data_IF_021130675324
#
_entry.id   IF_021130675324
#
_cell.length_a   1.000
_cell.length_b   1.000
_cell.length_c   1.000
_cell.angle_alpha   90.00
_cell.angle_beta   90.00
_cell.angle_gamma   90.00
#
_symmetry.space_group_name_H-M   'P 1'
#
loop_
_entity.id
_entity.type
_entity.pdbx_description
1 polymer ?
#
# COMPACT_ATOMS: atom_id res chain seq x y z
N UNK A 1 0.94 -14.36 11.28
CA UNK A 1 1.98 -13.81 10.87
C UNK A 1 2.73 -12.97 12.29
N UNK A 2 3.08 -13.45 13.22
CA UNK A 2 4.32 -12.44 14.12
C UNK A 2 4.97 -11.24 13.48
N UNK A 3 4.47 -10.00 13.75
CA UNK A 3 5.21 -9.13 13.17
C UNK A 3 5.51 -8.26 14.74
N UNK A 4 7.05 -9.01 15.00
CA UNK A 4 7.77 -8.51 16.17
C UNK A 4 8.04 -7.49 16.27
N UNK A 5 8.10 -6.12 15.21
CA UNK A 5 8.01 -4.98 15.53
C UNK A 5 7.69 -4.35 14.38
N UNK A 6 7.10 -2.66 15.22
CA UNK A 6 6.80 -1.61 14.32
C UNK A 6 7.35 -1.46 12.68
N UNK A 7 6.82 -1.18 11.76
CA UNK A 7 7.45 -0.62 10.71
C UNK A 7 8.64 0.40 10.63
N UNK A 8 9.73 0.42 9.79
CA UNK A 8 10.38 1.22 9.92
C UNK A 8 10.39 2.87 10.17
N UNK A 9 10.39 3.50 11.51
CA UNK A 9 9.94 4.85 11.94
C UNK A 9 8.79 5.08 12.49
N UNK A 10 7.96 3.88 12.63
CA UNK A 10 6.74 3.72 13.01
C UNK A 10 6.75 3.86 14.61
N UNK A 11 5.93 4.40 15.28
CA UNK A 11 6.52 5.04 16.81
C UNK A 11 4.89 4.52 17.54
N UNK A 12 5.01 4.30 18.49
CA UNK A 12 3.79 3.89 19.29
C UNK A 12 3.04 4.76 20.14
N UNK A 13 1.78 5.16 20.23
CA UNK A 13 1.04 6.05 20.53
C UNK A 13 0.97 6.00 22.17
N UNK A 14 1.22 6.80 22.87
CA UNK A 14 1.11 6.62 24.74
C UNK A 14 -0.25 7.17 25.03
N UNK A 15 -1.06 8.34 24.22
CA UNK A 15 -1.85 8.74 24.25
C UNK A 15 -3.19 8.84 23.38
N UNK A 16 -3.96 9.72 23.26
CA UNK A 16 -5.40 9.59 22.52
C UNK A 16 -4.80 9.20 21.42
N UNK A 17 -6.12 8.38 20.24
CA UNK A 17 -5.68 8.63 18.47
C UNK A 17 -5.81 9.44 17.96
N UNK A 18 -4.37 9.76 16.98
CA UNK A 18 -4.64 10.82 16.58
C UNK A 18 -5.61 10.55 15.47
N UNK A 19 -6.24 11.63 14.51
CA UNK A 19 -7.19 11.72 13.45
C UNK A 19 -6.32 10.99 12.32
N UNK A 20 -6.73 10.24 11.49
CA UNK A 20 -5.95 9.21 10.38
C UNK A 20 -6.30 10.44 9.13
N UNK A 21 -4.50 11.23 8.81
CA UNK A 21 -4.97 11.76 7.51
C UNK A 21 -5.23 10.69 6.20
N UNK A 22 -6.05 11.52 5.21
CA UNK A 22 -6.49 11.23 4.09
C UNK A 22 -5.23 10.66 2.73
N UNK A 23 -4.90 9.53 2.31
CA UNK A 23 -4.67 8.98 1.52
C UNK A 23 -4.73 7.90 0.18
N UNK A 24 -3.58 8.10 -0.30
CA UNK A 24 -4.13 7.32 -1.44
C UNK A 24 -2.73 6.54 -2.01
N UNK A 25 -2.75 5.42 -2.45
CA UNK A 25 -2.16 4.54 -3.18
C UNK A 25 -2.41 3.70 -4.36
N UNK A 26 -1.44 3.80 -5.23
CA UNK A 26 -1.47 2.96 -6.46
C UNK A 26 -1.03 1.65 -6.94
N UNK A 27 -1.81 0.23 -6.89
CA UNK A 27 -0.98 -0.80 -7.46
C UNK A 27 -0.99 -0.69 -8.65
N UNK A 28 0.00 -0.69 -9.33
CA UNK A 28 -0.25 -0.63 -10.95
C UNK A 28 0.33 -2.47 -11.11
N UNK A 29 -0.28 -2.10 -12.11
CA UNK A 29 -0.42 -3.86 -12.34
C UNK A 29 -0.26 -4.21 -14.23
N UNK A 30 0.71 -5.06 -14.54
CA UNK A 30 1.42 -5.38 -15.83
C UNK A 30 1.28 -7.33 -16.01
N UNK A 31 1.25 -7.76 -17.05
CA UNK A 31 1.66 -8.68 -17.57
C UNK A 31 0.67 -9.33 -18.32
N UNK A 32 0.96 -10.78 -19.10
CA UNK A 32 -0.18 -11.32 -19.66
C UNK A 32 -1.40 -11.95 -19.27
N UNK A 33 -1.65 -13.45 -19.86
CA UNK A 33 -2.90 -14.05 -19.30
C UNK A 33 -2.93 -14.79 -18.25
N UNK A 34 -1.28 -15.20 -17.81
CA UNK A 34 -0.93 -16.04 -16.78
C UNK A 34 0.18 -15.25 -16.47
N UNK A 35 0.62 -14.31 -16.07
CA UNK A 35 1.29 -13.35 -15.54
C UNK A 35 0.94 -12.29 -14.81
N UNK A 36 0.75 -12.03 -13.51
CA UNK A 36 0.54 -11.18 -13.25
C UNK A 36 1.51 -10.45 -12.20
N UNK A 37 1.90 -9.20 -12.60
CA UNK A 37 3.14 -8.38 -11.97
C UNK A 37 2.64 -7.14 -10.95
N UNK A 38 3.19 -7.21 -9.95
CA UNK A 38 3.08 -5.55 -9.86
C UNK A 38 4.23 -4.86 -8.88
N UNK A 39 3.98 -3.39 -9.52
CA UNK A 39 4.80 -2.79 -9.33
C UNK A 39 5.13 -2.59 -7.31
N UNK A 40 6.83 -2.29 -7.24
CA UNK A 40 7.01 -2.17 -5.51
C UNK A 40 7.87 -1.00 -5.77
N UNK A 41 8.15 0.11 -5.35
CA UNK A 41 8.95 0.88 -4.94
C UNK A 41 9.47 0.95 -4.04
N UNK A 42 11.04 1.20 -3.78
CA UNK A 42 11.61 1.63 -2.70
C UNK A 42 11.62 2.49 -1.96
N UNK A 43 11.49 3.08 -0.89
CA UNK A 43 11.68 4.57 -0.24
C UNK A 43 12.88 4.20 0.37
N UNK A 44 13.77 5.80 0.16
CA UNK A 44 14.59 5.85 0.65
C UNK A 44 15.27 5.40 1.58
N UNK A 45 16.00 4.98 2.07
CA UNK A 45 16.74 4.39 3.42
C UNK A 45 17.33 5.24 4.42
N UNK A 46 17.34 6.01 4.10
CA UNK A 46 17.67 8.32 4.73
C UNK A 46 15.87 8.49 5.42
N UNK A 47 15.00 8.40 4.62
CA UNK A 47 13.27 8.62 4.96
C UNK A 47 13.09 8.32 6.39
N UNK A 48 12.57 9.41 7.30
CA UNK A 48 12.09 9.32 8.80
C UNK A 48 11.24 7.96 8.83
N UNK A 49 10.33 7.99 7.55
CA UNK A 49 9.19 7.05 8.27
C UNK A 49 9.13 5.82 6.87
N UNK A 50 9.31 4.75 7.54
CA UNK A 50 9.20 3.13 6.30
C UNK A 50 10.36 3.61 5.19
N UNK A 51 11.48 4.25 5.83
CA UNK A 51 13.24 4.49 5.25
C UNK A 51 13.65 2.78 4.51
N UNK A 52 14.07 2.51 3.54
CA UNK A 52 14.17 1.46 2.77
C UNK A 52 13.70 0.32 2.49
N UNK A 53 11.75 0.61 3.04
CA UNK A 53 10.89 -0.40 2.88
C UNK A 53 10.44 -0.48 1.42
N UNK A 54 10.28 -1.97 1.10
CA UNK A 54 9.31 -1.61 -0.51
C UNK A 54 7.63 -1.43 -0.38
N UNK A 55 6.86 -0.51 -0.71
CA UNK A 55 5.87 0.15 -1.21
C UNK A 55 5.02 0.09 -2.08
N UNK A 56 3.61 0.48 -2.42
CA UNK A 56 3.23 0.66 -3.33
C UNK A 56 3.07 2.30 -3.87
N UNK A 57 3.47 2.99 -4.55
CA UNK A 57 3.30 4.32 -4.83
C UNK A 57 2.12 5.00 -4.23
N UNK A 58 2.24 5.58 -3.25
CA UNK A 58 1.31 6.62 -2.64
C UNK A 58 1.78 7.51 -1.70
N UNK A 59 0.84 8.46 -1.55
CA UNK A 59 0.99 9.74 -0.23
C UNK A 59 0.32 9.77 0.57
N UNK A 60 0.22 11.27 1.10
CA UNK A 60 -0.98 11.92 1.72
C UNK A 60 -1.48 12.77 0.49
N UNK A 61 -3.21 12.87 0.67
CA UNK A 61 -3.72 13.92 -0.17
C UNK A 61 -3.45 15.01 0.77
N UNK A 62 -2.90 16.43 -0.36
CA UNK A 62 -2.67 17.45 -0.24
C UNK A 62 -3.90 18.61 0.24
N UNK A 63 -3.92 19.36 0.62
CA UNK A 63 -5.14 20.28 1.14
C UNK A 63 -5.34 20.77 -0.47
N UNK A 64 -4.93 21.33 -1.12
CA UNK A 64 -5.13 21.56 -2.53
C UNK A 64 -5.98 20.69 -3.67
N UNK A 65 -6.07 19.42 -3.25
CA UNK A 65 -6.24 18.09 -3.92
C UNK A 65 -8.02 18.48 -4.07
N UNK A 66 -8.75 19.37 -3.55
CA UNK A 66 -10.18 19.17 -4.02
C UNK A 66 -11.08 18.42 -2.71
N UNK A 67 -11.98 18.11 -3.07
CA UNK A 67 -13.01 17.36 -2.33
C UNK A 67 -12.92 15.92 -2.26
N UNK A 68 -13.10 15.20 -1.22
CA UNK A 68 -12.54 13.67 -0.49
C UNK A 68 -12.07 12.97 -1.70
N UNK A 69 -13.32 12.28 -2.48
CA UNK A 69 -13.15 11.55 -3.80
C UNK A 69 -12.41 11.88 -4.75
N UNK A 70 -12.24 13.32 -5.23
CA UNK A 70 -11.45 13.73 -6.21
C UNK A 70 -10.32 14.25 -5.62
N UNK A 71 -9.97 14.60 -4.12
CA UNK A 71 -8.35 14.09 -3.75
C UNK A 71 -7.99 13.45 -3.66
N UNK A 72 -8.80 12.11 -3.13
CA UNK A 72 -7.57 11.02 -3.24
C UNK A 72 -7.36 10.28 -4.97
N UNK A 73 -8.03 10.65 -5.57
CA UNK A 73 -7.85 9.99 -6.98
C UNK A 73 -6.74 11.02 -7.32
N UNK A 74 -6.74 12.23 -7.07
CA UNK A 74 -5.78 13.79 -7.55
C UNK A 74 -4.28 13.25 -6.84
N UNK A 75 -4.03 12.91 -5.59
CA UNK A 75 -3.42 11.96 -4.74
C UNK A 75 -2.20 11.05 -5.31
N UNK A 76 -3.58 10.14 -6.01
CA UNK A 76 -2.81 9.24 -6.38
C UNK A 76 -2.12 9.01 -7.58
N UNK A 77 -2.44 10.07 -8.23
CA UNK A 77 -1.83 10.49 -9.58
C UNK A 77 -0.93 11.19 -9.78
N UNK A 78 -0.86 11.91 -8.72
CA UNK A 78 0.01 13.33 -8.48
C UNK A 78 1.73 11.82 -7.73
N UNK A 79 1.01 11.31 -6.67
CA UNK A 79 1.92 10.06 -6.15
C UNK A 79 3.21 9.36 -7.25
N UNK A 80 1.80 8.47 -7.90
CA UNK A 80 2.34 7.88 -8.72
C UNK A 80 3.12 8.23 -10.07
N UNK A 81 2.91 9.76 -10.28
CA UNK A 81 4.06 10.37 -11.53
C UNK A 81 4.84 10.98 -10.82
N UNK A 82 5.13 11.46 -9.04
CA UNK A 82 6.30 11.32 -8.74
C UNK A 82 7.51 10.87 -8.46
N UNK A 83 6.37 9.47 -7.24
CA UNK A 83 7.65 8.55 -7.09
C UNK A 83 7.84 7.01 -8.14
N UNK A 84 7.13 7.28 -9.20
CA UNK A 84 7.37 6.12 -10.21
C UNK A 84 7.63 6.81 -11.71
N UNK A 85 6.92 7.77 -12.14
CA UNK A 85 7.06 8.68 -13.35
C UNK A 85 6.25 8.20 -14.70
N UNK A 86 4.89 7.35 -13.92
CA UNK A 86 3.94 6.84 -14.97
C UNK A 86 2.82 7.38 -14.74
N UNK A 87 2.22 8.03 -15.58
CA UNK A 87 1.20 8.96 -16.02
C UNK A 87 0.13 8.52 -16.07
N UNK A 88 -0.88 8.25 -16.02
CA UNK A 88 -2.45 7.73 -15.95
C UNK A 88 -3.38 9.14 -17.54
N UNK A 89 -3.60 8.41 -18.21
CA UNK A 89 -4.59 9.52 -18.77
C UNK A 89 -5.46 10.47 -18.00
N UNK A 90 -6.27 9.64 -17.16
CA UNK A 90 -7.38 9.65 -16.46
C UNK A 90 -7.45 9.03 -15.08
N UNK A 91 -8.60 9.64 -14.03
CA UNK A 91 -8.40 9.40 -13.39
C UNK A 91 -9.81 7.77 -13.14
N UNK A 92 -10.22 7.94 -14.21
CA UNK A 92 -11.29 6.93 -14.28
C UNK A 92 -10.55 5.51 -15.05
N UNK A 93 -8.81 4.99 -14.83
CA UNK A 93 -8.29 4.24 -15.11
C UNK A 93 -8.65 3.55 -13.72
N UNK A 94 -8.37 4.26 -12.66
CA UNK A 94 -8.06 3.80 -11.18
C UNK A 94 -9.48 3.47 -10.86
N UNK A 95 -9.47 1.96 -10.16
CA UNK A 95 -9.94 1.09 -9.47
C UNK A 95 -10.50 1.07 -7.81
N UNK A 96 -11.21 1.21 -7.53
CA UNK A 96 -10.63 0.87 -6.08
C UNK A 96 -10.60 -0.56 -5.57
N UNK A 97 -9.65 -0.84 -4.70
CA UNK A 97 -9.42 -2.49 -4.15
C UNK A 97 -9.99 -2.55 -2.55
N UNK A 98 -9.24 -1.43 -1.92
CA UNK A 98 -9.32 -1.14 -0.72
C UNK A 98 -8.66 -0.29 0.43
N UNK A 99 -9.53 -0.34 1.34
CA UNK A 99 -9.55 0.96 2.58
C UNK A 99 -8.71 0.56 3.70
N UNK A 100 -7.73 1.02 3.88
CA UNK A 100 -6.91 0.64 5.69
C UNK A 100 -6.79 1.76 6.38
N UNK A 101 -6.90 1.71 7.75
CA UNK A 101 -6.71 2.46 8.35
C UNK A 101 -5.75 2.85 9.25
N UNK A 102 -4.44 3.15 9.76
CA UNK A 102 -3.63 2.99 10.49
C UNK A 102 -4.10 2.71 11.76
N UNK A 103 -3.48 1.64 13.09
CA UNK A 103 -4.28 1.39 14.28
C UNK A 103 -3.89 2.36 14.91
N UNK A 104 -4.88 2.35 15.77
CA UNK A 104 -5.20 3.77 16.62
C UNK A 104 -3.85 3.99 17.44
N UNK A 105 -3.33 2.43 18.00
CA UNK A 105 -2.05 2.49 18.79
C UNK A 105 -0.27 3.33 18.11
N UNK A 106 -0.61 3.83 16.44
CA UNK A 106 0.28 4.11 15.68
C UNK A 106 0.00 5.63 15.87
N UNK A 107 1.34 6.38 16.36
CA UNK A 107 1.55 7.82 16.44
C UNK A 107 0.99 8.36 14.75
N UNK A 108 1.46 8.10 13.87
CA UNK A 108 0.77 8.70 12.57
C UNK A 108 0.44 7.98 11.66
N UNK A 109 -1.00 8.39 11.49
CA UNK A 109 -1.96 7.66 11.36
C UNK A 109 -2.68 7.79 9.83
N UNK A 110 -2.91 7.12 8.96
CA UNK A 110 -3.20 7.27 7.45
C UNK A 110 -4.53 6.47 7.34
N UNK A 111 -5.56 7.27 6.43
CA UNK A 111 -7.04 6.22 5.97
C UNK A 111 -6.61 6.57 4.62
N UNK A 112 -5.66 5.34 4.53
CA UNK A 112 -5.25 4.90 2.87
C UNK A 112 -6.65 4.32 1.73
N UNK A 113 -6.59 5.05 1.23
CA UNK A 113 -7.19 4.04 -0.08
C UNK A 113 -6.55 3.71 -0.91
N UNK A 114 -6.46 2.34 -1.08
CA UNK A 114 -5.78 1.69 -2.30
C UNK A 114 -6.57 1.02 -3.73
N UNK A 115 -5.79 1.96 -5.02
CA UNK A 115 -6.59 1.47 -6.14
C UNK A 115 -5.57 0.87 -7.50
N UNK A 116 -6.24 -0.06 -8.20
CA UNK A 116 -5.52 -0.69 -9.21
C UNK A 116 -5.78 0.27 -10.08
N UNK A 117 -4.48 0.32 -10.84
CA UNK A 117 -4.30 0.40 -12.12
C UNK A 117 -3.34 -0.52 -13.32
N UNK A 118 -4.00 -0.48 -14.69
CA UNK A 118 -3.51 -1.13 -15.07
C UNK A 118 -2.13 -0.31 -15.82
N UNK A 119 -1.12 -1.09 -15.90
CA UNK A 119 0.30 0.37 -16.44
C UNK A 119 0.27 0.49 -18.16
N UNK A 120 0.14 1.92 -18.13
CA UNK A 120 -0.28 2.55 -19.78
C UNK A 120 0.44 1.55 -20.74
N UNK A 121 0.08 1.43 -21.64
CA UNK A 121 1.25 1.20 -22.97
C UNK A 121 2.31 2.38 -23.20
N UNK A 122 3.21 1.32 -23.33
CA UNK A 122 4.71 1.73 -23.49
C UNK A 122 5.35 2.58 -22.11
N UNK A 123 4.40 2.64 -21.11
CA UNK A 123 5.34 3.72 -20.08
C UNK A 123 6.21 2.46 -19.20
N UNK A 124 6.80 3.36 -18.61
CA UNK A 124 8.11 2.13 -17.62
C UNK A 124 8.34 3.01 -16.40
N UNK A 125 8.03 2.65 -15.19
CA UNK A 125 9.09 2.72 -14.01
C UNK A 125 9.95 3.77 -14.43
N UNK A 126 10.23 4.87 -13.37
CA UNK A 126 11.40 5.62 -13.22
C UNK A 126 11.32 6.74 -12.08
N UNK A 127 12.14 6.62 -11.39
CA UNK A 127 12.25 7.14 -9.92
C UNK A 127 12.46 7.73 -9.69
N UNK A 128 12.15 8.75 -9.27
CA UNK A 128 12.64 10.60 -8.84
C UNK A 128 14.73 10.12 -8.04
N UNK A 129 14.74 9.08 -7.11
CA UNK A 129 15.73 9.07 -7.31
C UNK A 129 16.08 9.65 -5.53
N UNK A 130 15.06 10.23 -4.99
CA UNK A 130 15.28 11.25 -3.97
C UNK A 130 14.24 10.46 -2.96
N UNK A 131 13.02 10.59 -3.05
CA UNK A 131 11.81 9.88 -2.08
C UNK A 131 11.85 8.50 -2.06
N UNK A 132 12.00 8.00 -3.47
CA UNK A 132 12.36 6.75 -4.00
C UNK A 132 13.56 6.05 -4.37
N UNK A 133 13.95 5.59 -4.77
CA UNK A 133 15.24 4.94 -5.16
C UNK A 133 15.93 3.46 -5.69
N UNK A 134 14.84 3.01 -5.98
CA UNK A 134 14.27 1.73 -6.70
C UNK A 134 12.91 1.48 -7.36
N UNK A 135 12.85 0.75 -7.88
CA UNK A 135 11.41 0.50 -9.07
C UNK A 135 11.51 -0.84 -9.13
N UNK A 136 10.92 -2.00 -8.89
CA UNK A 136 10.75 -3.05 -9.33
C UNK A 136 9.54 -3.87 -9.85
N UNK A 137 9.58 -5.04 -10.60
CA UNK A 137 8.15 -5.49 -11.04
C UNK A 137 8.48 -6.75 -9.84
N UNK A 138 7.10 -7.36 -9.73
CA UNK A 138 7.14 -8.55 -9.21
C UNK A 138 5.82 -9.28 -9.14
N UNK A 139 5.99 -10.66 -9.48
CA UNK A 139 4.90 -11.84 -9.56
C UNK A 139 4.14 -11.80 -7.84
N UNK A 140 3.01 -11.15 -7.32
CA UNK A 140 2.79 -11.08 -5.81
C UNK A 140 2.87 -12.38 -5.04
N UNK A 141 3.28 -13.48 -5.57
CA UNK A 141 3.54 -14.38 -4.93
C UNK A 141 5.43 -14.91 -4.42
N UNK A 142 6.77 -13.81 -5.74
CA UNK A 142 7.55 -14.39 -5.44
C UNK A 142 7.91 -12.88 -4.90
N UNK A 143 7.05 -11.83 -4.05
CA UNK A 143 7.63 -10.59 -3.52
C UNK A 143 7.90 -10.89 -2.14
N UNK A 144 6.35 -11.90 -1.75
CA UNK A 144 6.67 -12.29 -0.32
C UNK A 144 7.39 -13.41 0.13
N UNK A 145 8.02 -14.55 -1.07
CA UNK A 145 8.88 -15.40 -1.48
C UNK A 145 10.36 -14.33 -0.72
N UNK A 146 10.38 -13.39 -1.82
CA UNK A 146 11.96 -12.52 -1.28
C UNK A 146 11.70 -11.60 0.14
N UNK A 147 10.39 -11.23 0.92
CA UNK A 147 10.30 -11.40 1.89
C UNK A 147 10.88 -11.70 3.00
N UNK A 148 10.20 -13.47 2.98
CA UNK A 148 10.61 -14.32 3.20
C UNK A 148 12.38 -14.80 3.48
N UNK A 149 12.73 -14.59 3.10
CA UNK A 149 14.25 -14.76 2.30
C UNK A 149 14.70 -13.19 3.22
N UNK A 150 14.63 -12.44 3.63
CA UNK A 150 15.23 -11.03 4.05
C UNK A 150 15.49 -10.18 2.78
N UNK A 151 14.91 -10.71 1.50
CA UNK A 151 15.41 -9.46 0.14
C UNK A 151 15.40 -8.38 0.21
N UNK A 152 13.43 -7.96 0.97
CA UNK A 152 12.81 -7.39 0.70
C UNK A 152 11.95 -6.91 2.08
N UNK A 153 12.27 -5.86 2.53
CA UNK A 153 11.62 -4.99 3.62
C UNK A 153 10.41 -4.68 3.29
N UNK A 154 8.97 -5.20 3.15
CA UNK A 154 7.71 -4.92 2.94
C UNK A 154 7.31 -4.47 4.72
N UNK A 155 6.06 -3.69 4.57
CA UNK A 155 5.25 -3.19 5.43
C UNK A 155 3.73 -4.20 5.64
N UNK A 156 3.24 -4.11 6.88
CA UNK A 156 2.28 -5.14 7.08
C UNK A 156 0.98 -4.70 5.85
N UNK A 157 0.41 -3.22 5.31
CA UNK A 157 -0.60 -3.57 4.41
C UNK A 157 -0.03 -3.69 3.55
N UNK A 158 1.31 -3.86 2.81
CA UNK A 158 2.05 -4.37 1.52
C UNK A 158 1.57 -5.98 1.50
N UNK A 159 2.16 -6.49 2.56
CA UNK A 159 2.31 -7.53 3.30
C UNK A 159 0.72 -8.44 2.32
N UNK A 160 -0.21 -7.75 3.27
CA UNK A 160 -1.58 -8.06 3.27
C UNK A 160 -2.35 -8.49 1.87
N UNK A 161 -2.02 -6.80 1.16
CA UNK A 161 -2.21 -6.72 -0.31
C UNK A 161 -1.59 -8.12 -1.34
N UNK A 162 -0.26 -8.21 -1.23
CA UNK A 162 0.64 -9.01 -2.21
C UNK A 162 0.15 -10.41 -1.70
N UNK A 163 -0.62 -11.11 -0.60
CA UNK A 163 -1.26 -12.21 -0.06
C UNK A 163 -2.43 -12.50 -1.16
N UNK A 164 -3.54 -11.40 -1.33
CA UNK A 164 -4.41 -11.17 -2.02
C UNK A 164 -4.50 -10.99 -3.23
N UNK A 165 -3.34 -10.48 -3.41
CA UNK A 165 -2.99 -10.53 -4.91
C UNK A 165 -2.37 -11.85 -5.84
N UNK A 166 -2.12 -12.28 -4.86
CA UNK A 166 -1.15 -13.97 -5.19
C UNK A 166 -2.49 -14.96 -5.46
N UNK A 167 -3.92 -14.56 -5.56
CA UNK A 167 -5.06 -15.25 -5.53
C UNK A 167 -5.16 -15.47 -6.99
N UNK A 168 -4.93 -14.14 -8.10
CA UNK A 168 -5.13 -13.90 -9.18
C UNK A 168 -3.69 -13.93 -10.18
N UNK A 169 -4.11 -14.65 -11.67
CA UNK A 169 -3.22 -15.00 -12.64
C UNK A 169 -2.69 -13.83 -13.56
N UNK A 170 -3.70 -12.97 -13.62
CA UNK A 170 -3.44 -11.94 -14.53
C UNK A 170 -4.26 -10.94 -13.76
N UNK A 171 -4.17 -9.20 -14.87
CA UNK A 171 -4.84 -8.22 -14.43
C UNK A 171 -5.98 -7.96 -14.38
N UNK A 172 -6.64 -8.46 -15.47
CA UNK A 172 -8.12 -8.64 -16.03
C UNK A 172 -9.33 -9.02 -15.02
N UNK A 173 -8.71 -10.38 -14.83
CA UNK A 173 -9.36 -10.93 -13.52
C UNK A 173 -9.35 -10.04 -12.25
N UNK A 174 -8.23 -9.47 -11.78
CA UNK A 174 -8.25 -8.80 -10.64
C UNK A 174 -8.94 -7.72 -10.91
N UNK A 175 -8.80 -6.90 -12.11
CA UNK A 175 -9.60 -5.89 -11.98
C UNK A 175 -10.93 -5.87 -12.53
N UNK A 176 -11.60 -6.98 -13.12
CA UNK A 176 -12.97 -7.21 -12.78
C UNK A 176 -13.27 -7.74 -11.75
N UNK A 177 -12.52 -8.33 -10.88
CA UNK A 177 -12.90 -8.82 -9.23
C UNK A 177 -13.22 -7.66 -8.72
N UNK A 178 -12.38 -6.64 -8.64
CA UNK A 178 -12.51 -5.59 -7.79
C UNK A 178 -13.38 -4.13 -8.07
N UNK A 179 -13.95 -4.39 -9.28
CA UNK A 179 -15.03 -3.78 -10.22
C UNK A 179 -16.30 -3.88 -9.35
N UNK A 180 -16.51 -4.98 -8.86
CA UNK A 180 -17.50 -5.64 -7.95
C UNK A 180 -17.66 -6.02 -6.92
N UNK A 181 -16.80 -6.16 -6.20
CA UNK A 181 -16.68 -5.77 -4.49
C UNK A 181 -16.82 -4.99 -3.93
N UNK A 182 -17.58 -4.83 -2.40
CA UNK A 182 -18.00 -3.79 -1.80
C UNK A 182 -16.14 -3.50 -0.80
N UNK A 183 -16.55 -2.24 -0.76
CA UNK A 183 -14.96 -1.48 -0.45
C UNK A 183 -16.04 -1.71 1.38
N UNK A 184 -14.70 -2.17 2.21
CA UNK A 184 -14.85 -1.79 3.60
C UNK A 184 -13.55 -1.81 4.08
N UNK A 185 -13.31 -0.68 5.10
CA UNK A 185 -12.63 -0.46 5.55
C UNK A 185 -11.89 -1.25 6.62
N UNK A 186 -10.73 -1.56 6.44
CA UNK A 186 -9.63 -2.41 7.64
C UNK A 186 -8.69 -1.38 8.34
N UNK A 187 -8.98 -1.58 9.66
CA UNK A 187 -8.78 -0.91 10.93
C UNK A 187 -7.62 -1.60 11.36
N UNK A 188 -7.04 -2.46 11.30
CA UNK A 188 -6.00 -3.48 12.11
C UNK A 188 -5.57 -3.03 13.70
N UNK A 189 -5.65 -3.99 14.73
CA UNK A 189 -5.43 -3.32 16.28
C UNK A 189 -3.76 -4.23 15.90
N UNK A 190 -3.12 -3.25 17.04
CA UNK A 190 -2.05 -4.18 17.66
C UNK A 190 -2.04 -4.36 19.06
N UNK A 191 -2.08 -5.67 19.20
CA UNK A 191 -1.93 -6.47 20.70
C UNK A 191 -0.99 -6.83 21.39
N UNK A 192 -0.68 -5.76 22.45
CA UNK A 192 0.52 -6.78 23.19
C UNK A 192 0.33 -7.52 24.14
N UNK A 193 1.69 -8.45 23.95
CA UNK A 193 1.72 -9.44 24.85
C UNK A 193 3.13 -9.81 25.20
N UNK A 194 3.50 -9.41 26.46
CA UNK A 194 4.91 -9.20 26.86
C UNK A 194 5.40 -7.98 26.40
N UNK A 195 6.59 -8.72 25.92
CA UNK A 195 7.33 -8.04 25.28
C UNK A 195 6.94 -8.17 23.35
N UNK A 196 6.25 -8.69 22.97
CA UNK A 196 5.65 -9.11 21.42
C UNK A 196 4.56 -8.04 21.20
N UNK A 197 4.22 -7.60 19.85
CA UNK A 197 3.11 -6.69 19.94
C UNK A 197 3.07 -7.48 18.22
N UNK A 198 1.74 -7.90 17.85
CA UNK A 198 0.80 -8.58 17.21
C UNK A 198 0.04 -8.02 16.34
N UNK A 199 -0.03 -7.29 15.18
CA UNK A 199 -1.77 -7.08 14.48
C UNK A 199 -2.34 -7.78 14.32
N UNK A 200 -3.47 -7.81 14.81
CA UNK A 200 -4.61 -8.56 14.11
C UNK A 200 -5.64 -7.50 13.40
N UNK A 201 -6.21 -8.63 12.82
CA UNK A 201 -7.30 -8.11 11.73
C UNK A 201 -8.48 -8.27 12.13
N UNK A 202 -9.62 -7.77 11.78
CA UNK A 202 -11.43 -7.77 11.94
C UNK A 202 -11.53 -8.83 11.63
N UNK A 203 -12.29 -10.03 12.73
CA UNK A 203 -12.29 -10.82 12.85
C UNK A 203 -11.87 -12.07 13.18
N UNK A 204 -10.32 -11.60 13.26
CA UNK A 204 -9.42 -12.78 13.78
C UNK A 204 -9.58 -12.49 15.59
N UNK A 205 -8.85 -13.92 16.40
CA UNK A 205 -8.84 -13.67 17.62
C UNK A 205 -8.19 -12.73 18.10
N UNK A 206 -8.75 -11.73 19.19
CA UNK A 206 -7.48 -11.01 20.01
C UNK A 206 -8.11 -9.69 19.38
N UNK A 207 -8.67 -9.26 17.93
CA UNK A 207 -9.60 -8.24 17.62
C UNK A 207 -10.52 -7.61 18.85
N UNK A 208 -10.75 -6.28 19.07
CA UNK A 208 -11.06 -6.17 19.58
C UNK A 208 -11.85 -4.65 19.32
N UNK A 209 -13.00 -4.74 18.52
CA UNK A 209 -13.86 -3.42 17.82
C UNK A 209 -14.59 -2.78 18.41
#
# INVERSE_FOLDING_TARGET
>A
MEIDRPGPGEELNSGEATVPRPAATVIVLRGGADALEVLLVKRNPAARFMGGAWVFPGGAVDDREGDREDALRAAALRELGEEAGIRLRSGGELVPFSRWITPPQVKTRFDTWFYLAPLPDGAAARVDGSEVVDARWYAPSAALEAYGRGELLLVFPTIKHLEQLSAFNNAEQLLAHARTREIRPVEPHVVLSGEHARIVLPGEPGYQG
#
